data_IF_828718833065
#
_entry.id   IF_828718833065
#
_cell.length_a   1.000
_cell.length_b   1.000
_cell.length_c   1.000
_cell.angle_alpha   90.00
_cell.angle_beta   90.00
_cell.angle_gamma   90.00
#
_symmetry.space_group_name_H-M   'P 1'
#
loop_
_entity.id
_entity.type
_entity.pdbx_description
1 polymer ?
#
# COMPACT_ATOMS: atom_id res chain seq x y z
N UNK A 1 -7.76 -7.56 18.90
CA UNK A 1 -7.82 -6.28 17.67
C UNK A 1 -8.76 -6.70 17.03
N UNK A 2 -9.95 -5.60 16.69
CA UNK A 2 -11.48 -6.25 15.74
C UNK A 2 -10.85 -6.42 14.46
N UNK A 3 -9.87 -6.36 13.89
CA UNK A 3 -8.69 -6.32 12.81
C UNK A 3 -10.34 -5.83 11.53
N UNK A 4 -10.19 -6.61 10.53
CA UNK A 4 -11.25 -6.29 9.11
C UNK A 4 -12.36 -5.57 9.88
N UNK A 5 -12.51 -6.52 10.56
CA UNK A 5 -14.51 -6.39 11.37
C UNK A 5 -14.07 -4.74 11.71
N UNK A 6 -13.56 -4.10 12.15
CA UNK A 6 -13.70 -2.84 12.33
C UNK A 6 -14.04 -2.13 11.22
N UNK A 7 -13.73 -2.26 10.20
CA UNK A 7 -14.82 -1.02 9.27
C UNK A 7 -15.88 -1.40 8.78
N UNK A 8 -16.50 -2.73 9.78
CA UNK A 8 -18.04 -3.18 9.05
C UNK A 8 -18.79 -1.86 11.02
N UNK A 9 -17.94 -2.20 11.69
CA UNK A 9 -18.65 -1.41 13.12
C UNK A 9 -18.90 0.02 12.63
N UNK A 10 -17.94 0.53 11.30
CA UNK A 10 -17.91 1.88 10.99
C UNK A 10 -19.61 2.13 10.72
N UNK A 11 -20.24 1.22 9.93
CA UNK A 11 -21.43 1.22 9.92
C UNK A 11 -22.43 0.49 10.76
N UNK A 12 -21.95 -0.50 11.33
CA UNK A 12 -23.20 -1.12 12.00
C UNK A 12 -23.07 -0.64 13.34
N UNK A 13 -22.57 0.34 13.99
CA UNK A 13 -22.11 0.60 15.29
C UNK A 13 -20.70 1.87 15.64
N UNK A 14 -21.78 2.79 14.37
CA UNK A 14 -21.09 3.98 14.39
C UNK A 14 -20.57 5.18 15.78
N UNK A 15 -21.53 4.90 16.77
CA UNK A 15 -21.14 5.53 18.54
C UNK A 15 -19.97 4.96 18.74
N UNK A 16 -20.14 3.58 18.44
CA UNK A 16 -18.89 2.52 19.50
C UNK A 16 -17.61 2.93 18.90
N UNK A 17 -17.47 2.97 17.05
CA UNK A 17 -16.20 2.89 16.63
C UNK A 17 -16.00 4.42 16.96
N UNK A 18 -16.26 5.33 16.93
CA UNK A 18 -16.27 6.67 17.14
C UNK A 18 -15.64 7.02 18.62
N UNK A 19 -16.16 6.22 19.43
CA UNK A 19 -15.09 6.10 21.01
C UNK A 19 -14.05 5.66 21.03
N UNK A 20 -14.22 4.33 20.03
CA UNK A 20 -12.51 3.83 20.19
C UNK A 20 -11.51 5.19 18.87
N UNK A 21 -11.50 5.60 17.55
CA UNK A 21 -10.91 6.27 17.43
C UNK A 21 -10.90 7.57 17.84
N UNK A 22 -11.55 7.64 18.95
CA UNK A 22 -11.36 9.08 19.76
C UNK A 22 -10.23 8.99 20.81
N UNK A 23 -10.76 7.48 21.40
CA UNK A 23 -9.17 6.83 22.32
C UNK A 23 -8.20 6.92 21.41
N UNK A 24 -7.92 6.66 20.16
CA UNK A 24 -6.48 6.12 19.35
C UNK A 24 -6.36 7.45 18.90
N UNK A 25 -6.54 8.31 19.18
CA UNK A 25 -6.30 9.88 18.83
C UNK A 25 -5.63 10.20 19.69
N UNK A 26 -6.12 9.97 21.09
CA UNK A 26 -5.69 10.83 22.29
C UNK A 26 -4.01 10.01 22.74
N UNK A 27 -4.20 8.71 22.33
CA UNK A 27 -2.68 8.17 22.00
C UNK A 27 -2.08 8.92 21.30
N UNK A 28 -1.89 9.21 20.15
CA UNK A 28 -1.32 9.29 18.65
C UNK A 28 -0.92 10.58 19.13
N UNK A 29 -1.53 11.55 19.70
CA UNK A 29 -1.30 13.00 20.01
C UNK A 29 -0.64 12.67 20.81
N UNK A 30 -0.64 11.96 22.39
CA UNK A 30 0.35 11.88 23.22
C UNK A 30 1.67 11.75 22.43
N UNK A 31 1.76 10.47 21.94
CA UNK A 31 2.99 9.47 21.24
C UNK A 31 3.35 10.99 20.55
N UNK A 32 2.87 11.32 19.74
CA UNK A 32 3.45 12.61 19.04
C UNK A 32 4.47 13.78 19.82
N UNK A 33 3.49 13.95 21.17
CA UNK A 33 4.61 14.46 21.84
C UNK A 33 5.70 14.30 22.47
N UNK A 34 5.55 12.91 23.11
CA UNK A 34 6.87 12.25 23.54
C UNK A 34 8.23 12.32 22.54
N UNK A 35 7.43 11.73 21.23
CA UNK A 35 8.60 11.45 19.97
C UNK A 35 9.52 12.95 20.00
N UNK A 36 8.48 13.78 20.48
CA UNK A 36 8.78 15.69 19.86
C UNK A 36 9.87 15.85 21.47
N UNK A 37 9.79 15.65 22.41
CA UNK A 37 10.16 15.73 23.67
C UNK A 37 11.44 14.94 23.41
N UNK A 38 11.79 14.22 22.19
CA UNK A 38 13.18 13.39 22.89
C UNK A 38 14.16 14.07 21.28
N UNK A 39 13.47 14.80 21.34
CA UNK A 39 14.52 15.89 19.43
C UNK A 39 13.66 15.60 18.18
N UNK A 40 12.25 14.77 18.10
CA UNK A 40 12.19 14.51 16.80
C UNK A 40 11.25 15.84 16.46
N UNK A 41 11.52 16.19 14.60
CA UNK A 41 11.72 17.46 14.20
C UNK A 41 10.16 17.12 13.48
N UNK A 42 9.63 15.89 13.31
CA UNK A 42 8.95 15.03 12.39
C UNK A 42 8.24 13.61 13.08
N UNK A 43 6.63 14.19 13.15
CA UNK A 43 5.95 13.11 13.53
C UNK A 43 5.24 12.88 12.26
N UNK A 44 5.58 11.30 11.72
CA UNK A 44 4.49 10.75 10.95
C UNK A 44 3.14 10.09 11.48
N UNK A 45 1.79 10.31 10.93
CA UNK A 45 1.20 9.49 11.39
C UNK A 45 0.67 8.58 10.27
N UNK A 46 0.84 7.35 10.39
CA UNK A 46 0.44 6.29 9.33
C UNK A 46 -1.17 5.67 9.61
N UNK A 47 -2.13 5.72 8.53
CA UNK A 47 -3.11 4.91 8.34
C UNK A 47 -2.75 4.28 7.17
N UNK A 48 -2.65 2.93 6.92
CA UNK A 48 -2.54 2.24 6.25
C UNK A 48 -3.69 1.78 6.16
N UNK A 49 -4.89 2.17 6.58
CA UNK A 49 -6.93 1.74 6.22
C UNK A 49 -7.34 2.97 5.64
N UNK A 50 -6.49 4.22 5.19
CA UNK A 50 -7.07 5.20 4.23
C UNK A 50 -7.54 4.48 3.14
N UNK A 51 -6.51 4.06 2.12
CA UNK A 51 -7.01 3.43 1.16
C UNK A 51 -8.00 2.47 0.56
N UNK A 52 -8.70 1.84 1.71
CA UNK A 52 -10.00 1.03 2.04
C UNK A 52 -11.10 1.60 2.42
N UNK A 53 -11.44 2.71 2.93
CA UNK A 53 -12.41 3.75 3.09
C UNK A 53 -12.97 4.23 2.18
N UNK A 54 -14.20 4.61 2.07
CA UNK A 54 -14.64 5.93 0.69
C UNK A 54 -14.04 7.37 1.41
N UNK A 55 -14.52 8.41 0.72
CA UNK A 55 -14.54 9.86 1.03
C UNK A 55 -15.00 10.39 2.33
N UNK A 56 -16.84 9.66 2.25
CA UNK A 56 -17.50 10.02 3.16
C UNK A 56 -16.95 9.44 4.83
N UNK A 57 -16.61 7.91 4.44
CA UNK A 57 -15.83 7.58 5.97
C UNK A 57 -14.92 8.02 6.28
N UNK A 58 -13.89 8.78 5.26
CA UNK A 58 -12.53 9.46 5.47
C UNK A 58 -13.23 10.93 6.53
N UNK A 59 -13.98 11.51 6.01
CA UNK A 59 -14.50 12.81 6.48
C UNK A 59 -15.38 12.64 7.99
N UNK A 60 -15.95 10.97 7.99
CA UNK A 60 -16.72 10.94 9.01
C UNK A 60 -16.00 10.65 10.22
N UNK A 61 -14.59 9.20 10.08
CA UNK A 61 -14.19 8.74 10.92
C UNK A 61 -12.93 8.94 11.02
N UNK A 62 -12.36 9.74 10.23
CA UNK A 62 -10.61 9.97 10.15
C UNK A 62 -10.35 11.45 10.26
N UNK A 63 -11.08 12.58 9.39
CA UNK A 63 -10.82 13.98 9.60
C UNK A 63 -10.87 14.26 11.12
N UNK A 64 -12.17 13.97 11.62
CA UNK A 64 -12.19 14.73 13.24
C UNK A 64 -11.02 14.05 14.02
N UNK A 65 -10.46 13.17 13.83
CA UNK A 65 -9.52 12.82 14.77
C UNK A 65 -8.19 12.52 14.65
N UNK A 66 -7.75 12.85 12.77
CA UNK A 66 -6.48 13.60 12.79
C UNK A 66 -5.92 14.30 12.91
N UNK A 67 -7.32 15.02 12.66
CA UNK A 67 -6.47 16.96 12.75
C UNK A 67 -6.16 17.56 14.21
N UNK A 68 -7.23 16.90 15.45
CA UNK A 68 -6.61 17.60 16.80
C UNK A 68 -4.96 16.94 16.95
N UNK A 69 -4.59 15.60 16.08
CA UNK A 69 -3.50 14.97 16.62
C UNK A 69 -2.28 16.18 15.85
N UNK A 70 -2.54 16.82 14.05
CA UNK A 70 -1.86 17.90 13.29
C UNK A 70 -1.56 18.87 14.02
N UNK A 71 -2.97 19.30 14.58
CA UNK A 71 -3.51 20.79 15.29
C UNK A 71 -1.97 20.90 16.24
N UNK A 72 -1.99 19.55 17.39
CA UNK A 72 -0.57 19.59 18.30
C UNK A 72 0.78 19.45 18.11
N UNK A 73 0.45 18.74 17.26
CA UNK A 73 2.05 18.94 16.52
C UNK A 73 2.74 20.00 16.25
N UNK A 74 1.96 20.63 15.26
CA UNK A 74 2.23 22.05 14.97
C UNK A 74 2.32 22.64 15.57
N UNK A 75 1.13 23.00 16.67
CA UNK A 75 1.16 23.69 17.64
C UNK A 75 2.53 24.13 19.01
N UNK A 76 3.40 22.83 18.69
CA UNK A 76 4.55 22.74 19.37
C UNK A 76 5.67 22.53 18.55
N UNK A 77 5.63 23.44 17.55
CA UNK A 77 6.45 23.82 15.97
C UNK A 77 7.22 22.49 15.48
N UNK A 78 6.29 20.80 15.83
CA UNK A 78 6.68 20.18 15.21
C UNK A 78 6.20 20.19 13.43
N UNK A 79 6.74 19.10 12.74
CA UNK A 79 6.22 18.99 11.26
C UNK A 79 5.89 17.45 11.50
N UNK A 80 4.60 17.71 11.11
CA UNK A 80 3.43 16.44 10.90
C UNK A 80 3.28 16.04 9.29
N UNK A 81 3.81 14.63 8.84
CA UNK A 81 3.21 14.23 7.94
C UNK A 81 2.35 12.64 7.91
N UNK A 82 1.31 12.91 6.92
CA UNK A 82 0.69 11.52 7.20
C UNK A 82 0.98 10.58 6.34
N UNK A 83 1.09 9.31 6.04
CA UNK A 83 1.07 7.96 5.22
C UNK A 83 0.20 7.20 5.43
N UNK A 84 0.10 6.52 4.03
CA UNK A 84 -1.16 6.10 3.49
C UNK A 84 -0.75 4.70 2.58
N UNK A 85 -0.94 3.68 2.75
CA UNK A 85 -0.37 2.61 1.77
C UNK A 85 -1.72 1.91 1.30
N UNK A 86 -1.29 1.55 -0.22
CA UNK A 86 -2.38 1.24 -1.01
C UNK A 86 -2.83 2.44 -2.33
N UNK A 87 -3.94 1.95 -2.95
CA UNK A 87 -4.40 3.05 -3.67
C UNK A 87 -5.50 4.08 -3.27
N UNK A 88 -4.65 5.16 -2.66
CA UNK A 88 -5.70 5.75 -1.76
C UNK A 88 -6.27 7.07 -2.40
N UNK A 89 -5.66 6.83 -3.73
CA UNK A 89 -6.05 8.26 -5.03
C UNK A 89 -7.57 8.91 -4.43
N UNK A 90 -8.68 8.05 -4.08
CA UNK A 90 -9.90 8.85 -3.51
C UNK A 90 -9.73 10.08 -2.26
N UNK A 91 -8.83 9.96 -1.51
CA UNK A 91 -8.66 9.89 -0.22
C UNK A 91 -7.69 10.92 -0.11
N UNK A 92 -6.33 10.97 -1.22
CA UNK A 92 -5.30 12.39 -0.69
C UNK A 92 -6.04 13.75 -0.53
N UNK A 93 -7.04 13.83 -1.47
CA UNK A 93 -7.12 15.43 -1.38
C UNK A 93 -7.45 15.57 -0.01
N UNK A 94 -8.69 14.62 0.91
CA UNK A 94 -9.20 14.98 1.94
C UNK A 94 -7.89 14.65 3.14
N UNK A 95 -6.74 14.04 3.10
CA UNK A 95 -5.55 14.24 3.61
C UNK A 95 -4.85 15.50 3.75
N UNK A 96 -4.77 16.05 2.63
CA UNK A 96 -4.66 17.40 2.64
C UNK A 96 -4.98 18.50 2.72
N UNK A 97 -6.83 18.20 2.41
CA UNK A 97 -7.61 19.23 3.34
C UNK A 97 -6.85 19.07 5.07
N UNK A 98 -6.67 17.96 5.42
CA UNK A 98 -6.55 17.97 7.03
C UNK A 98 -5.51 19.09 7.44
N UNK A 99 -5.03 19.68 6.70
CA UNK A 99 -3.39 20.45 6.40
C UNK A 99 -2.27 19.56 7.35
N UNK A 100 -2.09 18.68 7.37
CA UNK A 100 -0.44 18.24 7.29
C UNK A 100 0.65 19.21 6.39
N UNK A 101 1.96 18.97 7.37
CA UNK A 101 3.06 19.74 6.33
C UNK A 101 3.31 19.02 4.94
N UNK A 102 3.19 17.60 5.00
CA UNK A 102 3.33 16.70 4.12
C UNK A 102 1.91 15.66 3.90
N UNK A 103 2.40 14.66 3.09
CA UNK A 103 1.90 13.70 2.26
C UNK A 103 2.64 12.56 2.26
N UNK A 104 3.16 11.05 2.48
CA UNK A 104 3.38 10.29 1.92
C UNK A 104 2.26 9.09 1.19
N UNK A 105 2.66 8.64 0.47
CA UNK A 105 1.80 7.96 -0.36
C UNK A 105 2.51 6.70 -1.34
N UNK A 106 1.80 5.70 -1.54
CA UNK A 106 2.26 4.29 -2.22
C UNK A 106 2.43 4.60 -3.73
N UNK A 107 3.45 3.66 -3.96
CA UNK A 107 3.37 3.33 -5.55
C UNK A 107 1.99 3.72 -6.73
N UNK A 108 1.26 2.76 -6.15
CA UNK A 108 -0.62 3.07 -6.71
C UNK A 108 -0.80 4.23 -6.79
N UNK A 109 -0.31 5.49 -6.26
CA UNK A 109 -1.15 6.59 -6.52
C UNK A 109 -0.16 7.11 -7.59
N UNK A 110 -1.10 8.40 -8.28
CA UNK A 110 -0.22 8.95 -9.43
C UNK A 110 0.84 10.11 -8.69
N UNK A 111 1.83 10.49 -9.23
CA UNK A 111 2.45 11.19 -8.94
C UNK A 111 2.48 12.46 -9.31
N UNK A 112 2.03 12.94 -10.50
CA UNK A 112 1.27 14.00 -10.82
C UNK A 112 0.39 14.65 -10.84
N UNK A 113 -0.90 13.65 -10.04
CA UNK A 113 -1.90 13.89 -9.82
C UNK A 113 -1.75 14.70 -8.42
N UNK A 114 -0.61 13.92 -7.68
CA UNK A 114 -0.63 14.57 -6.04
C UNK A 114 0.20 15.94 -6.23
N UNK A 115 1.00 15.93 -7.14
CA UNK A 115 1.64 17.36 -7.26
C UNK A 115 0.55 18.47 -7.19
N UNK A 116 -0.13 18.44 -8.30
CA UNK A 116 -1.16 19.21 -8.62
C UNK A 116 -1.76 19.66 -7.55
N UNK A 117 -2.62 18.25 -6.52
CA UNK A 117 -2.89 18.58 -5.09
C UNK A 117 -2.05 19.56 -3.84
N UNK A 118 -1.01 18.91 -4.22
CA UNK A 118 -0.25 19.73 -3.32
C UNK A 118 0.56 20.93 -3.43
N UNK A 119 0.25 21.52 -4.68
CA UNK A 119 0.67 23.01 -5.17
C UNK A 119 -0.97 23.59 -5.18
N UNK A 120 -2.01 23.00 -4.88
CA UNK A 120 -3.34 24.16 -4.31
C UNK A 120 -3.55 23.91 -2.96
N UNK A 121 -2.98 22.82 -2.35
CA UNK A 121 -3.34 22.43 -0.70
C UNK A 121 -1.98 23.39 0.16
N UNK A 122 -0.80 23.66 -0.73
CA UNK A 122 0.28 24.17 0.14
C UNK A 122 1.09 23.02 1.05
N UNK A 123 0.65 21.81 0.58
CA UNK A 123 1.42 21.00 1.13
C UNK A 123 2.44 20.05 0.55
N UNK A 124 3.30 19.81 1.40
CA UNK A 124 4.99 18.94 0.13
C UNK A 124 4.28 17.60 0.56
N UNK A 125 4.86 16.81 -0.20
CA UNK A 125 4.31 14.96 -1.01
C UNK A 125 5.82 14.71 -0.91
N UNK A 126 5.76 13.17 -0.50
CA UNK A 126 6.73 12.04 -0.88
C UNK A 126 6.27 10.62 -0.90
N UNK A 127 6.96 10.61 -1.98
CA UNK A 127 7.11 8.85 -2.29
C UNK A 127 7.68 9.34 -3.87
N UNK A 128 7.08 8.34 -4.79
CA UNK A 128 6.76 6.55 -4.32
C UNK A 128 7.21 5.87 -5.19
N UNK A 129 8.60 5.77 -5.23
CA UNK A 129 9.42 5.10 -5.76
C UNK A 129 9.01 3.27 -5.65
N UNK A 130 8.57 2.44 -6.73
CA UNK A 130 8.37 0.98 -6.93
C UNK A 130 9.40 0.30 -5.74
N UNK A 131 8.43 -0.34 -4.66
CA UNK A 131 9.03 -1.52 -3.97
C UNK A 131 10.17 -2.80 -4.86
N UNK A 132 8.77 -3.32 -5.38
CA UNK A 132 9.25 -4.93 -6.19
C UNK A 132 10.21 -4.64 -7.54
N UNK A 133 9.48 -3.86 -8.51
CA UNK A 133 10.18 -3.97 -9.66
C UNK A 133 11.04 -3.12 -10.23
N UNK A 134 11.04 -2.01 -8.93
CA UNK A 134 12.59 -1.35 -9.07
C UNK A 134 13.58 -1.27 -8.02
N UNK A 135 12.60 -1.41 -6.65
CA UNK A 135 14.32 -1.38 -5.65
C UNK A 135 14.55 -3.01 -5.34
N UNK A 136 14.03 -3.69 -5.68
CA UNK A 136 13.99 -5.49 -5.02
C UNK A 136 14.31 -6.35 -5.97
N UNK A 137 13.71 -6.03 -7.44
CA UNK A 137 14.09 -6.73 -8.76
C UNK A 137 14.61 -6.05 -9.48
N UNK A 138 14.70 -5.39 -9.54
CA UNK A 138 15.50 -4.05 -10.62
C UNK A 138 17.30 -3.99 -10.20
N UNK A 139 17.96 -3.73 -11.08
CA UNK A 139 19.38 -2.75 -11.48
C UNK A 139 19.42 -1.69 -10.80
N UNK A 140 20.77 -1.62 -10.61
CA UNK A 140 20.75 0.64 -9.74
C UNK A 140 20.68 0.91 -11.22
N UNK A 141 21.07 0.57 -12.27
CA UNK A 141 20.67 1.49 -13.51
C UNK A 141 18.98 1.91 -13.53
N UNK A 142 18.04 0.54 -13.60
CA UNK A 142 16.46 0.66 -13.47
C UNK A 142 16.32 1.51 -12.27
N UNK A 143 17.12 1.32 -10.77
CA UNK A 143 16.36 1.87 -9.75
C UNK A 143 16.80 3.82 -10.46
N UNK A 144 17.92 4.02 -10.58
CA UNK A 144 17.98 5.72 -11.09
C UNK A 144 16.96 5.99 -12.38
N UNK A 145 17.08 5.23 -13.35
CA UNK A 145 16.54 5.83 -14.26
C UNK A 145 14.83 6.18 -13.60
N UNK A 146 14.32 5.39 -12.88
CA UNK A 146 12.82 5.49 -12.26
C UNK A 146 12.99 6.69 -11.20
N UNK A 147 13.83 6.48 -10.67
CA UNK A 147 14.22 7.89 -9.80
C UNK A 147 14.67 9.59 -10.51
N UNK A 148 14.96 9.06 -11.67
CA UNK A 148 15.59 10.73 -12.70
C UNK A 148 14.19 11.10 -12.68
N UNK A 149 13.31 10.33 -13.72
CA UNK A 149 11.41 10.37 -13.97
C UNK A 149 10.81 11.14 -12.70
N UNK A 150 10.62 10.14 -11.58
CA UNK A 150 10.46 10.99 -10.53
C UNK A 150 10.58 12.34 -10.25
N UNK A 151 11.84 12.59 -9.87
CA UNK A 151 12.54 13.64 -9.53
C UNK A 151 12.31 15.06 -10.60
N UNK A 152 12.38 14.69 -11.77
CA UNK A 152 12.26 15.61 -13.16
C UNK A 152 10.23 15.73 -12.95
N UNK A 153 9.31 14.61 -12.44
CA UNK A 153 7.71 14.99 -12.30
C UNK A 153 7.67 15.76 -11.07
N UNK A 154 8.10 15.16 -10.04
CA UNK A 154 7.63 15.82 -8.63
C UNK A 154 8.30 17.33 -8.51
N UNK A 155 9.51 17.92 -9.06
CA UNK A 155 9.87 19.13 -9.56
C UNK A 155 11.07 19.25 -7.76
N UNK A 156 11.23 20.56 -7.50
CA UNK A 156 12.35 21.05 -6.99
C UNK A 156 11.59 21.81 -5.49
N UNK A 157 10.49 21.61 -5.46
CA UNK A 157 9.75 22.69 -4.18
C UNK A 157 8.67 21.43 -3.73
N UNK A 158 8.70 21.32 -2.14
CA UNK A 158 7.73 20.34 -1.75
C UNK A 158 7.86 19.03 -1.71
N UNK A 159 8.40 18.74 -2.88
CA UNK A 159 8.95 17.12 -3.34
C UNK A 159 9.62 16.10 -2.53
N UNK A 160 9.47 15.04 -1.69
CA UNK A 160 10.18 14.63 -1.10
C UNK A 160 10.79 13.36 -1.61
N UNK A 161 11.81 12.73 -2.49
CA UNK A 161 11.58 11.81 -2.88
C UNK A 161 11.56 10.22 -1.88
N UNK A 162 10.90 9.16 -1.80
CA UNK A 162 11.20 8.31 -0.99
C UNK A 162 10.51 7.04 -2.00
N UNK A 163 10.60 5.87 -1.16
CA UNK A 163 9.80 4.52 -1.58
C UNK A 163 8.25 4.78 -1.18
N UNK A 164 7.29 4.36 -1.78
CA UNK A 164 6.28 3.95 -1.82
C UNK A 164 5.58 3.51 -0.29
N UNK A 165 6.47 2.51 0.40
CA UNK A 165 6.01 2.47 1.46
C UNK A 165 7.16 1.47 1.88
N UNK A 166 6.98 0.54 3.08
CA UNK A 166 8.51 0.19 3.64
C UNK A 166 8.98 -1.19 2.33
N UNK A 167 10.44 -1.00 2.45
CA UNK A 167 10.75 -1.88 1.95
C UNK A 167 11.03 -2.91 2.10
N UNK A 168 10.82 -3.82 0.94
CA UNK A 168 10.80 -5.59 1.38
C UNK A 168 12.33 -5.73 2.13
N UNK A 169 12.15 -7.10 2.56
CA UNK A 169 13.67 -7.34 3.60
C UNK A 169 15.03 -7.48 2.59
N UNK A 170 14.10 -8.12 1.17
CA UNK A 170 15.46 -8.61 0.62
C UNK A 170 15.86 -7.54 -0.46
N UNK A 171 15.26 -6.34 -0.44
CA UNK A 171 15.86 -5.59 -1.20
C UNK A 171 17.63 -5.30 -1.35
N UNK A 172 17.86 -5.21 -2.24
CA UNK A 172 19.25 -5.31 -2.66
C UNK A 172 20.22 -3.58 -2.09
N UNK A 173 20.93 -4.03 -0.86
CA UNK A 173 21.73 -2.62 -0.61
C UNK A 173 22.41 -1.50 -1.84
N UNK A 174 22.96 -2.10 -2.84
CA UNK A 174 23.32 -1.89 -3.59
C UNK A 174 21.94 -0.94 -4.79
N UNK A 175 21.25 -1.44 -4.95
CA UNK A 175 19.85 -0.33 -5.33
C UNK A 175 19.60 1.25 -4.86
N UNK A 176 19.59 0.63 -3.20
CA UNK A 176 19.13 1.68 -2.24
C UNK A 176 20.41 2.60 -2.47
N UNK A 177 21.84 2.42 -2.21
CA UNK A 177 23.15 2.50 -2.78
C UNK A 177 23.16 3.84 -3.87
N UNK A 178 22.59 3.31 -4.79
CA UNK A 178 22.86 3.74 -6.69
C UNK A 178 21.61 4.95 -6.45
N UNK A 179 20.29 4.78 -5.87
CA UNK A 179 19.31 5.95 -5.60
C UNK A 179 20.12 6.95 -4.97
N UNK A 180 20.27 6.52 -3.54
CA UNK A 180 21.24 8.13 -2.84
C UNK A 180 22.28 8.19 -3.57
N UNK A 181 23.13 7.91 -4.03
CA UNK A 181 24.33 8.38 -4.87
C UNK A 181 23.75 9.64 -6.02
N UNK A 182 22.91 8.39 -6.07
CA UNK A 182 22.46 10.13 -7.60
C UNK A 182 21.28 11.09 -6.94
N UNK A 183 20.79 11.16 -5.94
CA UNK A 183 20.01 11.48 -5.50
C UNK A 183 20.62 12.87 -4.39
N UNK A 184 21.81 12.69 -4.25
CA UNK A 184 22.97 13.64 -3.15
C UNK A 184 23.80 14.01 -4.24
N UNK A 185 24.62 13.41 -5.35
CA UNK A 185 25.58 13.97 -6.02
C UNK A 185 25.12 13.98 -7.29
N UNK A 186 24.48 13.32 -8.33
CA UNK A 186 24.06 12.93 -9.48
C UNK A 186 25.15 12.14 -9.96
N UNK A 187 25.49 11.36 -9.04
CA UNK A 187 26.55 10.00 -9.49
C UNK A 187 25.42 9.33 -10.15
N UNK A 188 25.84 8.47 -11.76
CA UNK A 188 25.23 7.31 -12.23
C UNK A 188 25.68 6.23 -12.11
N UNK A 189 24.95 5.28 -11.89
CA UNK A 189 25.60 3.82 -11.92
C UNK A 189 26.39 3.63 -12.99
N UNK A 190 27.88 2.77 -12.67
CA UNK A 190 28.75 2.06 -13.75
C UNK A 190 27.48 1.11 -14.53
N UNK A 191 27.30 1.48 -16.27
CA UNK A 191 26.82 0.21 -16.91
C UNK A 191 27.46 -1.11 -16.72
N UNK A 192 28.96 -1.28 -15.99
CA UNK A 192 29.37 -2.76 -15.45
C UNK A 192 28.68 -3.04 -14.01
N UNK A 193 28.09 -2.65 -13.55
CA UNK A 193 27.72 -2.18 -12.12
C UNK A 193 26.88 -3.96 -12.08
N UNK A 194 26.84 -4.94 -13.26
CA UNK A 194 26.86 -6.14 -12.89
C UNK A 194 25.72 -6.83 -12.42
N UNK A 195 24.62 -6.90 -11.99
CA UNK A 195 23.18 -6.62 -11.45
C UNK A 195 22.48 -7.04 -11.93
N UNK A 196 22.02 -8.02 -11.70
CA UNK A 196 20.51 -8.69 -12.48
C UNK A 196 19.88 -7.56 -12.78
N UNK A 197 19.07 -7.35 -14.60
CA UNK A 197 17.72 -7.05 -14.49
C UNK A 197 16.61 -7.55 -14.31
N UNK A 198 15.22 -6.60 -13.92
CA UNK A 198 14.02 -7.13 -13.98
C UNK A 198 13.88 -8.14 -15.10
N UNK A 199 14.09 -7.79 -16.04
CA UNK A 199 14.04 -9.09 -16.91
C UNK A 199 14.63 -10.17 -17.22
N UNK A 200 15.78 -10.27 -16.57
CA UNK A 200 16.87 -11.12 -16.49
C UNK A 200 16.57 -11.83 -14.94
N UNK A 201 15.83 -11.29 -13.95
CA UNK A 201 15.76 -11.79 -12.81
C UNK A 201 14.10 -12.70 -13.25
N UNK A 202 13.24 -12.56 -14.23
CA UNK A 202 12.33 -13.11 -14.24
C UNK A 202 12.24 -13.92 -15.00
N UNK A 203 13.18 -14.09 -15.97
CA UNK A 203 13.71 -15.45 -16.72
C UNK A 203 14.50 -16.29 -15.91
N UNK A 204 15.20 -16.35 -15.22
CA UNK A 204 15.98 -17.33 -14.08
C UNK A 204 15.10 -18.07 -12.96
N UNK A 205 13.70 -16.76 -12.59
CA UNK A 205 12.37 -17.45 -12.11
C UNK A 205 11.70 -18.43 -12.83
N UNK A 206 12.06 -18.47 -14.62
CA UNK A 206 11.24 -19.42 -15.62
C UNK A 206 12.29 -20.73 -15.78
N UNK A 207 13.54 -20.18 -15.77
CA UNK A 207 14.31 -21.05 -16.32
C UNK A 207 14.02 -22.32 -14.89
N UNK A 208 14.37 -21.71 -13.36
CA UNK A 208 14.61 -22.61 -12.21
C UNK A 208 13.05 -23.34 -11.67
N UNK A 209 12.26 -23.17 -12.51
CA UNK A 209 10.69 -23.39 -11.91
C UNK A 209 10.04 -22.86 -10.78
N UNK A 210 10.67 -21.83 -10.45
CA UNK A 210 9.92 -20.98 -9.43
C UNK A 210 8.87 -20.05 -10.19
N UNK A 211 7.59 -21.04 -10.60
CA UNK A 211 6.41 -20.21 -10.59
C UNK A 211 5.20 -20.97 -10.63
N UNK A 212 4.34 -20.44 -10.19
CA UNK A 212 2.76 -20.03 -9.68
C UNK A 212 2.22 -21.19 -10.28
N UNK A 213 1.89 -22.51 -10.30
CA UNK A 213 1.15 -23.38 -11.37
C UNK A 213 -0.22 -22.88 -11.27
N UNK A 214 -0.99 -22.75 -12.88
CA UNK A 214 -2.09 -22.31 -12.96
C UNK A 214 -3.37 -22.94 -12.21
N UNK A 215 -4.22 -22.40 -11.66
CA UNK A 215 -5.32 -23.54 -11.09
C UNK A 215 -6.28 -23.87 -11.87
N UNK A 216 -6.67 -25.00 -12.57
CA UNK A 216 -7.85 -25.36 -12.86
C UNK A 216 -9.08 -25.32 -11.70
N UNK A 217 -9.79 -24.38 -12.71
CA UNK A 217 -11.06 -24.26 -12.06
C UNK A 217 -11.96 -25.68 -11.95
N UNK A 218 -11.94 -26.53 -10.85
CA UNK A 218 -13.31 -27.66 -10.93
C UNK A 218 -14.33 -27.21 -11.08
N UNK A 219 -15.55 -27.93 -12.05
CA UNK A 219 -17.15 -27.73 -11.95
C UNK A 219 -17.46 -27.73 -10.24
N UNK A 220 -18.63 -26.97 -9.45
CA UNK A 220 -18.81 -26.77 -8.20
C UNK A 220 -17.89 -26.89 -7.16
N UNK A 221 -16.38 -26.01 -7.82
CA UNK A 221 -15.68 -25.46 -7.00
C UNK A 221 -15.38 -24.05 -7.03
N UNK A 222 -14.74 -23.40 -6.60
CA UNK A 222 -14.77 -21.94 -6.77
C UNK A 222 -13.27 -21.93 -5.92
N UNK A 223 -12.40 -21.26 -6.74
CA UNK A 223 -10.80 -20.91 -5.92
C UNK A 223 -10.92 -19.43 -6.03
N UNK A 224 -10.11 -18.93 -4.69
CA UNK A 224 -9.74 -17.61 -4.40
C UNK A 224 -8.44 -17.18 -4.82
N UNK A 225 -7.88 -16.19 -5.61
CA UNK A 225 -6.03 -16.02 -5.50
C UNK A 225 -5.87 -14.93 -5.17
N UNK A 226 -5.49 -14.35 -3.97
CA UNK A 226 -5.17 -13.19 -3.70
C UNK A 226 -3.54 -12.54 -3.66
N UNK A 227 -3.72 -11.45 -4.80
CA UNK A 227 -2.60 -10.91 -4.64
C UNK A 227 -1.94 -10.05 -3.92
N UNK A 228 -1.10 -10.16 -3.36
CA UNK A 228 -0.26 -9.04 -2.19
C UNK A 228 1.07 -8.79 -2.10
N UNK A 229 1.25 -7.52 -1.63
CA UNK A 229 2.66 -7.16 -1.26
C UNK A 229 3.38 -8.25 0.12
N UNK A 230 2.97 -8.37 0.89
CA UNK A 230 2.81 -9.13 2.29
C UNK A 230 2.03 -9.47 3.48
N UNK A 231 1.11 -10.17 3.36
CA UNK A 231 0.05 -10.18 4.22
C UNK A 231 0.74 -10.61 6.14
N UNK A 232 1.79 -10.52 6.26
CA UNK A 232 2.35 -10.49 7.59
C UNK A 232 2.69 -9.42 7.73
N UNK A 233 3.36 -8.42 6.87
CA UNK A 233 3.71 -7.14 7.08
C UNK A 233 2.78 -5.71 6.70
N UNK A 234 1.95 -6.30 5.75
CA UNK A 234 1.19 -4.92 5.11
C UNK A 234 -0.24 -5.00 5.51
N UNK A 235 -0.85 -4.20 6.68
CA UNK A 235 -2.38 -4.34 7.49
C UNK A 235 -3.82 -4.47 5.83
N UNK A 236 -3.35 -3.92 4.55
CA UNK A 236 -4.60 -3.89 3.94
C UNK A 236 -4.44 -5.25 3.11
N UNK A 237 -3.25 -6.03 3.15
CA UNK A 237 -2.77 -7.21 2.35
C UNK A 237 -3.35 -8.61 3.29
N UNK A 238 -3.06 -7.88 4.94
CA UNK A 238 -3.66 -9.15 5.74
C UNK A 238 -4.85 -8.77 6.16
N UNK A 239 -5.81 -7.80 5.70
CA UNK A 239 -7.36 -7.87 6.28
C UNK A 239 -7.94 -8.05 4.69
N UNK A 240 -7.09 -8.32 3.81
CA UNK A 240 -7.97 -9.07 2.57
C UNK A 240 -7.89 -10.50 2.78
N UNK A 241 -6.74 -10.91 3.33
CA UNK A 241 -6.50 -12.38 3.23
C UNK A 241 -7.33 -13.03 4.47
N UNK A 242 -7.62 -12.34 5.68
CA UNK A 242 -8.39 -12.56 6.22
C UNK A 242 -9.95 -12.74 6.43
N UNK A 243 -10.29 -11.75 5.25
CA UNK A 243 -11.57 -11.66 5.06
C UNK A 243 -12.49 -13.04 4.43
N UNK A 244 -10.81 -13.34 3.38
CA UNK A 244 -11.01 -14.92 2.55
C UNK A 244 -11.24 -15.82 3.54
N UNK A 245 -9.79 -16.16 4.96
CA UNK A 245 -10.31 -17.00 6.14
C UNK A 245 -10.98 -17.43 6.15
N UNK A 246 -11.85 -16.20 7.17
CA UNK A 246 -13.16 -15.87 8.09
C UNK A 246 -14.29 -16.60 7.04
N UNK A 247 -14.14 -16.63 5.92
CA UNK A 247 -15.81 -17.43 5.13
C UNK A 247 -15.45 -18.64 4.52
N UNK A 248 -13.73 -19.12 4.55
CA UNK A 248 -13.29 -20.12 3.65
C UNK A 248 -14.05 -21.70 4.25
N UNK A 249 -14.12 -21.63 6.04
CA UNK A 249 -14.79 -22.58 6.61
C UNK A 249 -16.07 -22.84 6.04
N UNK A 250 -17.17 -22.03 5.78
CA UNK A 250 -18.83 -22.23 5.25
C UNK A 250 -18.54 -22.94 4.24
N UNK A 251 -17.33 -22.85 3.41
CA UNK A 251 -17.77 -23.68 2.22
C UNK A 251 -16.59 -25.05 1.90
N UNK A 252 -16.06 -25.48 3.32
CA UNK A 252 -15.37 -26.42 3.00
C UNK A 252 -14.60 -26.80 2.07
N UNK A 253 -14.59 -27.97 1.40
CA UNK A 253 -14.03 -28.56 0.32
C UNK A 253 -14.21 -27.81 -0.97
N UNK A 254 -15.46 -26.90 -1.58
CA UNK A 254 -15.96 -26.37 -2.39
C UNK A 254 -14.89 -24.92 -2.63
N UNK A 255 -13.96 -24.13 -1.69
CA UNK A 255 -13.58 -23.47 -1.62
C UNK A 255 -12.04 -24.05 -1.26
N UNK A 256 -11.05 -23.20 -1.90
CA UNK A 256 -9.69 -23.30 -1.98
C UNK A 256 -9.70 -21.58 -2.50
N UNK A 257 -8.40 -21.75 -1.44
CA UNK A 257 -7.58 -20.02 -1.84
C UNK A 257 -6.19 -20.48 -1.41
N UNK A 258 -5.06 -19.38 -2.16
CA UNK A 258 -3.72 -18.93 -1.91
C UNK A 258 -3.69 -17.71 -1.59
N UNK A 259 -2.55 -17.00 -1.04
CA UNK A 259 -2.00 -15.61 -1.63
C UNK A 259 -0.95 -16.07 -2.69
N UNK A 260 -0.29 -15.22 -3.40
CA UNK A 260 0.19 -14.79 -4.39
C UNK A 260 0.83 -13.56 -4.32
N UNK A 261 2.45 -13.51 -3.40
CA UNK A 261 2.79 -12.46 -3.46
C UNK A 261 3.66 -12.22 -4.00
N UNK A 262 4.13 -10.85 -4.55
CA UNK A 262 4.78 -9.92 -5.14
C UNK A 262 6.48 -9.62 -4.97
N UNK A 263 7.15 -9.95 -3.98
CA UNK A 263 8.17 -10.46 -3.33
C UNK A 263 8.84 -11.35 -3.88
N UNK A 264 7.70 -11.90 -4.57
CA UNK A 264 8.87 -13.02 -5.50
C UNK A 264 8.69 -12.80 -6.84
N UNK A 265 9.85 -13.36 -8.02
CA UNK A 265 9.40 -13.01 -9.38
C UNK A 265 9.18 -13.90 -10.17
N UNK A 266 7.95 -15.31 -8.88
CA UNK A 266 6.99 -15.94 -9.90
C UNK A 266 5.78 -15.44 -9.29
N UNK A 267 5.85 -14.31 -8.45
CA UNK A 267 4.17 -13.70 -8.29
C UNK A 267 4.44 -12.46 -8.98
N UNK A 268 5.65 -11.76 -9.44
CA UNK A 268 5.60 -10.69 -10.08
C UNK A 268 5.00 -11.41 -11.54
N UNK A 269 5.61 -12.29 -12.29
CA UNK A 269 5.34 -12.97 -13.65
C UNK A 269 3.54 -13.31 -13.14
N UNK A 270 3.05 -14.18 -12.30
CA UNK A 270 1.51 -14.37 -11.76
C UNK A 270 0.49 -13.32 -11.76
N UNK A 271 1.41 -11.87 -11.37
CA UNK A 271 0.57 -10.70 -11.58
C UNK A 271 0.05 -10.08 -12.47
N UNK A 272 1.00 -10.21 -13.20
CA UNK A 272 1.40 -9.62 -14.73
C UNK A 272 0.41 -10.51 -15.75
N UNK A 273 -0.11 -11.84 -15.32
CA UNK A 273 -0.44 -12.80 -16.12
C UNK A 273 -2.07 -12.70 -15.71
N UNK A 274 -2.37 -12.62 -14.77
CA UNK A 274 -3.25 -11.80 -14.16
C UNK A 274 -4.55 -10.82 -14.36
N UNK A 275 -3.25 -9.67 -14.99
CA UNK A 275 -3.80 -8.61 -15.32
C UNK A 275 -4.20 -7.97 -14.08
N UNK A 276 -3.63 -7.83 -13.30
CA UNK A 276 -3.86 -7.20 -12.23
C UNK A 276 -3.01 -5.97 -11.97
N UNK A 277 -3.63 -4.53 -11.37
CA UNK A 277 -2.65 -3.44 -11.46
C UNK A 277 -2.37 -2.75 -9.88
N UNK A 278 -3.25 -3.15 -9.07
CA UNK A 278 -2.89 -3.19 -7.84
C UNK A 278 -3.43 -3.74 -6.77
N UNK A 279 -2.74 -3.36 -5.61
CA UNK A 279 -2.65 -4.35 -4.58
C UNK A 279 -3.46 -3.99 -3.32
N UNK A 280 -4.15 -4.58 -2.50
CA UNK A 280 -4.46 -6.24 -2.63
C UNK A 280 -5.20 -6.29 -3.53
N UNK A 281 -5.74 -7.66 -4.38
CA UNK A 281 -6.25 -7.70 -5.28
C UNK A 281 -6.75 -8.79 -4.94
N UNK A 282 -7.81 -9.10 -5.11
CA UNK A 282 -8.33 -10.52 -4.89
C UNK A 282 -9.49 -10.43 -5.97
N UNK A 283 -8.62 -12.08 -6.40
CA UNK A 283 -9.71 -12.84 -8.07
C UNK A 283 -10.23 -13.96 -7.72
N UNK A 284 -11.38 -14.49 -8.15
CA UNK A 284 -12.30 -15.68 -7.80
C UNK A 284 -12.26 -15.95 -9.47
N UNK A 285 -12.07 -16.91 -9.25
CA UNK A 285 -11.95 -18.11 -10.57
C UNK A 285 -11.10 -17.34 -11.89
N UNK A 286 -9.92 -16.44 -11.63
CA UNK A 286 -8.91 -16.35 -12.14
C UNK A 286 -9.43 -14.79 -13.04
N UNK A 287 -10.42 -14.11 -12.21
CA UNK A 287 -10.91 -13.40 -12.64
C UNK A 287 -11.12 -11.83 -11.33
N UNK A 288 -10.51 -10.82 -11.99
CA UNK A 288 -10.29 -9.67 -11.29
C UNK A 288 -11.76 -9.15 -10.03
N UNK A 289 -12.32 -9.71 -8.64
CA UNK A 289 -13.25 -9.66 -8.53
C UNK A 289 -13.22 -7.91 -7.40
N UNK A 290 -12.42 -8.00 -6.29
CA UNK A 290 -11.82 -6.68 -5.65
C UNK A 290 -10.57 -6.06 -5.74
N UNK A 291 -10.24 -4.59 -6.36
CA UNK A 291 -9.24 -4.42 -6.91
C UNK A 291 -9.13 -3.00 -5.65
N UNK A 292 -8.03 -3.65 -4.55
CA UNK A 292 -7.65 -2.76 -3.72
C UNK A 292 -8.54 -2.34 -3.30
N UNK A 293 -9.69 -3.18 -2.74
CA UNK A 293 -11.23 -3.28 -1.58
C UNK A 293 -10.91 -4.54 -1.03
N UNK A 294 -10.74 -4.44 0.13
CA UNK A 294 -11.49 -5.41 1.21
C UNK A 294 -13.34 -5.14 1.13
N UNK A 295 -13.57 -6.54 0.65
CA UNK A 295 -15.14 -7.08 0.35
C UNK A 295 -15.64 -7.40 2.27
N UNK A 296 -16.59 -7.07 2.08
CA UNK A 296 -17.52 -7.71 3.53
C UNK A 296 -17.75 -8.83 3.64
N UNK A 297 -17.91 -9.89 4.31
CA UNK A 297 -18.61 -11.08 4.20
C UNK A 297 -19.16 -11.38 3.36
N UNK A 298 -20.51 -10.88 3.75
CA UNK A 298 -21.76 -11.23 3.16
C UNK A 298 -21.61 -10.86 1.25
N UNK A 299 -21.20 -10.16 0.88
CA UNK A 299 -20.52 -9.82 -0.25
C UNK A 299 -19.67 -10.90 -1.20
N UNK A 300 -18.47 -11.47 -0.09
CA UNK A 300 -17.65 -12.57 -0.27
C UNK A 300 -18.48 -13.32 -0.61
N UNK A 301 -19.53 -14.01 0.38
CA UNK A 301 -20.07 -15.25 0.46
C UNK A 301 -21.23 -15.19 -1.20
N UNK A 302 -22.19 -13.57 -1.35
CA UNK A 302 -22.71 -13.51 -2.50
C UNK A 302 -21.71 -13.97 -3.74
N UNK A 303 -20.58 -13.91 -3.97
CA UNK A 303 -19.61 -14.14 -5.34
C UNK A 303 -19.14 -15.64 -5.29
N UNK A 304 -18.93 -15.73 -4.61
CA UNK A 304 -18.90 -17.63 -4.02
C UNK A 304 -19.98 -18.21 -4.34
N UNK A 305 -21.39 -17.76 -3.85
CA UNK A 305 -22.25 -18.61 -4.19
C UNK A 305 -23.34 -18.45 -5.49
N UNK A 306 -22.51 -17.12 -6.26
CA UNK A 306 -23.00 -17.37 -7.37
C UNK A 306 -22.08 -17.92 -8.52
N UNK A 307 -20.88 -18.35 -7.83
CA UNK A 307 -19.72 -18.82 -9.04
C UNK A 307 -20.07 -20.45 -8.96
N UNK A 308 -20.39 -20.60 -7.60
CA UNK A 308 -21.06 -22.36 -7.66
C UNK A 308 -22.23 -22.77 -7.91
N UNK A 309 -23.11 -21.62 -8.16
CA UNK A 309 -24.63 -22.52 -8.86
C UNK A 309 -23.98 -22.53 -10.71
N UNK A 310 -23.43 -21.81 -11.49
CA UNK A 310 -22.95 -21.16 -12.51
C UNK A 310 -22.11 -22.78 -13.20
#
# INVERSE_FOLDING_TARGET
>A
MRGSAFIMDMIKKPDEAHKVLAFCAEITRKMGEWYMETGAHVIAVVDPMTSQISPKHFEAFVTPYIKPVIDEVRGKNGIVTLFCCGNATKNIELMMQSCPDAVAFDEQVDLAFVKGLAEKYKVCFEGNIPLTTTLLFGSPKESVEDVKMRIELGGKTGYILSPGCDLPYDTPFYNLEAVGKYAATGEEPSDTAGFLSLEDALLQAEESGDVFDDVTIEPGKVFIEIVTLDSEGCAPCQYMCEAVSDVAPHYGDKLTWRESLIKSAAGIKRTKALGVSTLPTMLINNEVVYDNIIPTADDLMKQIDKRLKG
#
